data_IF_971774345778
#
_entry.id   IF_971774345778
#
_cell.length_a   1.000
_cell.length_b   1.000
_cell.length_c   1.000
_cell.angle_alpha   90.00
_cell.angle_beta   90.00
_cell.angle_gamma   90.00
#
_symmetry.space_group_name_H-M   'P 1'
#
loop_
_entity.id
_entity.type
_entity.pdbx_description
1 polymer ?
#
# COMPACT_ATOMS: atom_id res chain seq x y z
N UNK A 1 -16.48 -14.22 -4.40
CA UNK A 1 -17.07 -13.41 -4.80
C UNK A 1 -17.19 -11.94 -4.35
N UNK A 2 -16.34 -11.13 -3.98
CA UNK A 2 -16.36 -9.80 -3.54
C UNK A 2 -15.59 -8.64 -4.52
N UNK A 3 -15.05 -9.46 -5.69
CA UNK A 3 -13.78 -8.91 -6.01
C UNK A 3 -14.64 -7.54 -7.58
N UNK A 4 -15.64 -8.40 -7.63
CA UNK A 4 -16.41 -7.52 -8.43
C UNK A 4 -17.25 -5.93 -8.36
N UNK A 5 -17.12 -5.97 -7.56
CA UNK A 5 -17.44 -4.46 -6.91
C UNK A 5 -17.30 -3.69 -7.15
N UNK A 6 -15.71 -2.92 -7.31
CA UNK A 6 -15.29 -1.87 -8.02
C UNK A 6 -14.77 -1.62 -8.82
N UNK A 7 -15.30 -2.45 -9.78
CA UNK A 7 -15.16 -1.81 -11.31
C UNK A 7 -15.86 -0.51 -11.37
N UNK A 8 -16.99 -0.35 -10.56
CA UNK A 8 -18.35 0.78 -10.93
C UNK A 8 -17.84 2.28 -10.54
N UNK A 9 -16.48 2.08 -9.84
CA UNK A 9 -16.34 4.00 -9.37
C UNK A 9 -16.32 4.91 -11.21
N UNK A 10 -17.49 4.80 -11.90
CA UNK A 10 -18.22 5.42 -12.64
C UNK A 10 -18.99 6.16 -11.89
N UNK A 11 -20.02 5.81 -10.07
CA UNK A 11 -20.10 6.75 -9.37
C UNK A 11 -20.09 7.46 -8.58
N UNK A 12 -19.03 8.70 -8.58
CA UNK A 12 -18.94 9.36 -7.59
C UNK A 12 -19.36 10.76 -8.77
N UNK A 13 -20.02 11.51 -8.63
CA UNK A 13 -20.91 12.83 -9.43
C UNK A 13 -19.39 13.24 -9.69
N UNK A 14 -19.42 13.70 -10.66
CA UNK A 14 -17.98 14.22 -11.05
C UNK A 14 -18.04 15.66 -10.33
N UNK A 15 -16.83 15.52 -9.55
CA UNK A 15 -16.62 16.97 -8.39
C UNK A 15 -15.73 17.97 -9.28
N UNK A 16 -16.43 19.04 -9.64
CA UNK A 16 -15.22 19.99 -10.29
C UNK A 16 -13.64 19.62 -10.29
N UNK A 17 -13.20 19.35 -11.08
CA UNK A 17 -11.59 19.13 -10.83
C UNK A 17 -10.81 20.33 -9.73
N UNK A 18 -11.27 21.78 -9.55
CA UNK A 18 -10.68 22.91 -8.98
C UNK A 18 -11.17 22.17 -7.18
N UNK A 19 -12.83 21.80 -7.16
CA UNK A 19 -13.53 21.47 -6.05
C UNK A 19 -12.21 20.20 -5.20
N UNK A 20 -11.82 19.40 -6.16
CA UNK A 20 -11.58 18.12 -5.80
C UNK A 20 -9.86 18.14 -5.57
N UNK A 21 -9.24 19.69 -6.22
CA UNK A 21 -7.97 20.13 -5.81
C UNK A 21 -8.02 20.19 -4.58
N UNK A 22 -9.10 21.15 -4.31
CA UNK A 22 -8.67 22.15 -3.08
C UNK A 22 -9.25 21.28 -2.16
N UNK A 23 -10.00 19.77 -1.79
CA UNK A 23 -10.46 18.95 -1.13
C UNK A 23 -8.86 17.82 -0.25
N UNK A 24 -8.46 17.99 -1.94
CA UNK A 24 -7.11 17.41 -1.45
C UNK A 24 -6.08 18.27 -0.60
N UNK A 25 -5.93 19.43 -0.85
CA UNK A 25 -4.82 20.08 0.21
C UNK A 25 -5.53 20.40 1.36
N UNK A 26 -6.52 20.67 1.53
CA UNK A 26 -7.28 20.74 2.59
C UNK A 26 -7.17 19.76 3.70
N UNK A 27 -7.10 18.26 3.14
CA UNK A 27 -6.86 17.34 4.02
C UNK A 27 -5.36 17.63 4.46
N UNK A 28 -4.60 17.88 3.71
CA UNK A 28 -3.14 18.10 3.86
C UNK A 28 -3.01 18.97 5.18
N UNK A 29 -3.45 20.01 4.50
CA UNK A 29 -3.55 21.23 5.34
C UNK A 29 -3.96 20.69 7.11
N UNK A 30 -4.89 19.56 7.15
CA UNK A 30 -5.24 19.67 8.61
C UNK A 30 -4.04 18.06 8.76
N UNK A 31 -3.70 17.78 8.36
CA UNK A 31 -2.26 16.93 8.80
C UNK A 31 -1.86 15.30 8.23
N UNK A 32 -3.02 15.40 7.39
CA UNK A 32 -2.87 14.27 5.96
C UNK A 32 -1.68 13.93 5.31
N UNK A 33 -0.65 13.14 5.24
CA UNK A 33 0.34 12.87 4.58
C UNK A 33 0.60 12.09 3.87
N UNK A 34 -0.37 11.32 3.62
CA UNK A 34 -0.68 10.02 3.17
C UNK A 34 -2.05 9.90 1.80
N UNK A 35 -1.79 9.66 0.84
CA UNK A 35 -2.49 9.71 -0.27
C UNK A 35 -2.24 8.84 -0.96
N UNK A 36 -3.34 7.72 -0.98
CA UNK A 36 -3.77 6.61 -1.80
C UNK A 36 -4.79 7.05 -3.25
N UNK A 37 -4.04 6.52 -4.14
CA UNK A 37 -4.95 6.16 -5.61
C UNK A 37 -4.93 4.82 -6.33
N UNK A 38 -5.24 4.71 -7.48
CA UNK A 38 -4.85 3.98 -7.96
C UNK A 38 -5.29 3.99 -9.99
N UNK A 39 -4.41 3.59 -10.41
CA UNK A 39 -4.81 3.70 -12.34
C UNK A 39 -5.70 3.27 -12.67
N UNK A 40 -6.86 2.24 -12.40
CA UNK A 40 -8.09 1.86 -12.07
C UNK A 40 -9.16 2.77 -12.04
N UNK A 41 -8.90 4.06 -10.65
CA UNK A 41 -10.23 4.76 -10.42
C UNK A 41 -10.66 5.61 -11.66
N UNK A 42 -11.40 5.70 -11.55
CA UNK A 42 -12.22 6.79 -13.47
C UNK A 42 -10.75 6.29 -14.27
N UNK A 43 -10.76 5.46 -14.75
CA UNK A 43 -9.36 4.86 -15.26
C UNK A 43 -8.70 6.18 -15.83
N UNK A 44 -7.43 6.28 -15.16
CA UNK A 44 -6.35 7.28 -15.09
C UNK A 44 -6.26 8.71 -14.71
N UNK A 45 -7.54 9.45 -14.46
CA UNK A 45 -8.02 10.36 -14.20
C UNK A 45 -8.02 10.67 -13.11
N UNK A 46 -8.28 10.18 -11.51
CA UNK A 46 -8.10 10.35 -10.46
C UNK A 46 -6.75 10.43 -10.38
N UNK A 47 -5.50 9.99 -11.15
CA UNK A 47 -4.05 9.40 -10.60
C UNK A 47 -3.95 11.48 -11.40
N UNK A 48 -3.99 11.57 -12.56
CA UNK A 48 -4.04 13.42 -12.78
C UNK A 48 -4.82 14.15 -12.15
N UNK A 49 -5.83 13.74 -11.26
CA UNK A 49 -6.28 14.77 -10.41
C UNK A 49 -5.55 14.93 -9.22
N UNK A 50 -4.86 14.03 -8.76
CA UNK A 50 -4.00 13.53 -7.60
C UNK A 50 -2.49 14.81 -7.75
N UNK A 51 -2.08 14.19 -8.82
CA UNK A 51 -0.68 14.86 -9.38
C UNK A 51 -0.85 15.89 -9.61
N UNK A 52 -1.80 17.06 -9.67
CA UNK A 52 -2.23 17.84 -10.61
C UNK A 52 -2.24 18.72 -8.89
N UNK A 53 -2.69 18.21 -7.75
CA UNK A 53 -3.09 18.43 -6.34
C UNK A 53 -2.16 18.54 -5.53
N UNK A 54 -1.44 17.95 -5.75
CA UNK A 54 -0.25 17.28 -4.82
C UNK A 54 1.09 17.98 -5.63
N UNK A 55 1.61 18.17 -6.90
CA UNK A 55 3.01 18.25 -7.33
C UNK A 55 3.50 19.66 -6.78
N UNK A 56 3.18 20.47 -6.04
CA UNK A 56 3.45 21.90 -5.55
C UNK A 56 3.77 21.30 -4.15
N UNK A 57 3.34 20.27 -3.45
CA UNK A 57 3.95 20.12 -2.20
C UNK A 57 4.48 18.53 -2.24
N UNK A 58 5.36 18.09 -3.19
CA UNK A 58 5.29 16.63 -3.67
C UNK A 58 6.26 16.31 -2.36
N UNK A 59 7.28 16.99 -2.02
CA UNK A 59 8.36 16.55 -1.03
C UNK A 59 7.64 16.18 0.62
N UNK A 60 6.48 17.26 0.83
CA UNK A 60 6.02 17.08 1.97
C UNK A 60 4.70 15.52 2.08
N UNK A 61 4.31 14.90 1.30
CA UNK A 61 3.54 13.65 1.41
C UNK A 61 3.90 12.91 0.67
N UNK A 62 3.63 12.02 0.76
CA UNK A 62 3.30 10.07 0.62
C UNK A 62 2.38 9.86 -0.52
N UNK A 63 2.87 9.45 -1.42
CA UNK A 63 2.04 9.06 -2.72
C UNK A 63 1.65 7.45 -3.01
N UNK A 64 0.73 6.60 -2.99
CA UNK A 64 0.53 5.33 -3.05
C UNK A 64 -0.48 5.09 -4.10
N UNK A 65 0.56 4.77 -5.61
CA UNK A 65 -0.79 4.13 -6.10
C UNK A 65 -0.40 2.22 -6.58
N UNK A 66 -1.24 1.93 -7.13
CA UNK A 66 -1.73 0.71 -7.94
C UNK A 66 -1.80 0.55 -9.51
N UNK A 67 -0.99 -0.77 -9.68
CA UNK A 67 -0.76 -1.66 -10.95
C UNK A 67 -1.71 -2.78 -10.71
N UNK A 68 -2.01 -3.49 -12.32
CA UNK A 68 -2.43 -5.16 -12.18
C UNK A 68 -3.98 -5.16 -12.39
N UNK A 69 -4.10 -3.63 -12.91
CA UNK A 69 -5.69 -4.36 -13.55
C UNK A 69 -5.29 -3.88 -15.23
N UNK A 70 -5.41 -4.87 -16.01
CA UNK A 70 -5.49 -4.27 -17.68
C UNK A 70 -6.40 -3.16 -17.93
N UNK A 71 -5.52 -2.50 -18.72
CA UNK A 71 -6.31 -1.33 -19.23
C UNK A 71 -6.18 -0.77 -20.04
N UNK A 72 -6.82 -0.36 -21.50
CA UNK A 72 -8.60 -0.17 -21.28
C UNK A 72 -8.54 -1.96 -20.91
N UNK A 73 -9.61 -2.30 -20.18
CA UNK A 73 -10.34 -3.71 -20.19
C UNK A 73 -10.75 -4.18 -21.73
N UNK A 74 -10.03 -5.43 -21.88
CA UNK A 74 -10.83 -6.34 -23.15
C UNK A 74 -12.65 -6.40 -23.06
N UNK A 75 -13.03 -6.37 -22.11
CA UNK A 75 -14.01 -6.52 -22.23
C UNK A 75 -14.81 -5.56 -20.47
N UNK A 76 -16.63 -5.85 -20.29
CA UNK A 76 -16.77 -5.07 -19.53
C UNK A 76 -16.61 -5.91 -17.85
N UNK A 77 -15.80 -6.73 -17.85
CA UNK A 77 -15.03 -7.44 -16.84
C UNK A 77 -13.36 -6.49 -16.36
N UNK A 78 -13.30 -6.85 -15.05
CA UNK A 78 -11.85 -6.69 -14.69
C UNK A 78 -11.02 -7.89 -15.33
N UNK A 79 -10.01 -7.46 -15.54
CA UNK A 79 -8.74 -8.12 -16.35
C UNK A 79 -7.42 -8.11 -15.67
N UNK A 80 -6.48 -8.79 -14.97
CA UNK A 80 -5.56 -8.74 -14.06
C UNK A 80 -4.74 -9.44 -15.50
N UNK A 81 -3.54 -8.07 -15.32
CA UNK A 81 -1.83 -8.04 -15.78
C UNK A 81 -1.14 -7.56 -15.05
N UNK A 82 -0.15 -8.76 -14.74
CA UNK A 82 0.80 -8.59 -13.89
C UNK A 82 2.13 -8.66 -14.47
N UNK A 83 2.38 -8.97 -15.83
CA UNK A 83 3.08 -9.03 -16.83
C UNK A 83 4.28 -8.38 -16.21
N UNK A 84 5.97 -8.28 -15.98
CA UNK A 84 6.86 -7.46 -15.98
C UNK A 84 6.85 -6.52 -16.66
N UNK A 85 7.01 -6.83 -17.97
CA UNK A 85 6.45 -5.68 -19.51
C UNK A 85 5.50 -4.69 -18.83
N UNK A 86 4.17 -5.23 -18.74
CA UNK A 86 2.86 -4.66 -18.05
C UNK A 86 3.42 -3.72 -16.78
N UNK A 87 3.83 -3.98 -15.84
CA UNK A 87 3.92 -3.16 -14.97
C UNK A 87 4.71 -1.98 -14.95
N UNK A 88 6.01 -2.66 -15.97
CA UNK A 88 6.69 -1.32 -16.08
C UNK A 88 6.02 -0.03 -17.55
N UNK A 89 5.28 -0.73 -18.18
CA UNK A 89 4.22 0.61 -18.67
C UNK A 89 3.43 0.70 -17.91
N UNK A 90 2.62 0.53 -16.54
CA UNK A 90 1.84 0.97 -16.01
C UNK A 90 2.88 2.12 -14.92
N UNK A 91 3.62 1.78 -14.67
CA UNK A 91 4.30 2.68 -13.71
C UNK A 91 4.81 3.68 -14.13
N UNK A 92 5.46 3.39 -15.34
CA UNK A 92 5.80 4.80 -16.48
C UNK A 92 4.40 5.68 -16.59
N UNK A 93 3.26 5.12 -16.74
CA UNK A 93 1.87 6.12 -17.41
C UNK A 93 1.88 6.37 -15.53
N UNK A 94 2.04 6.27 -14.40
CA UNK A 94 1.99 6.75 -13.37
C UNK A 94 2.52 7.46 -13.05
N UNK A 95 3.74 7.62 -12.90
CA UNK A 95 4.67 8.42 -12.72
C UNK A 95 4.05 9.86 -13.52
N UNK A 96 4.18 10.21 -15.13
CA UNK A 96 3.30 10.92 -15.64
C UNK A 96 1.84 11.35 -15.20
N UNK A 97 0.82 10.96 -14.82
CA UNK A 97 -0.38 11.22 -14.38
C UNK A 97 -0.25 11.72 -12.97
N UNK A 98 0.73 11.69 -12.45
CA UNK A 98 1.36 11.71 -10.83
C UNK A 98 2.23 13.27 -10.57
N UNK A 99 2.50 13.36 -11.79
CA UNK A 99 3.51 14.15 -11.71
C UNK A 99 4.96 14.32 -11.59
N UNK A 100 5.09 13.27 -11.09
CA UNK A 100 6.49 13.13 -10.07
C UNK A 100 7.43 11.68 -10.44
N UNK A 101 8.65 11.92 -10.44
CA UNK A 101 9.42 10.89 -10.89
C UNK A 101 10.03 9.91 -9.95
N UNK A 102 8.94 9.63 -8.71
CA UNK A 102 8.91 8.86 -7.70
C UNK A 102 7.36 8.31 -7.30
N UNK A 103 7.41 7.02 -7.29
CA UNK A 103 5.95 6.99 -6.04
C UNK A 103 6.69 6.04 -5.03
N UNK A 104 5.94 6.83 -4.09
CA UNK A 104 6.46 6.32 -2.64
C UNK A 104 6.19 4.80 -1.98
N UNK A 105 4.73 4.37 -2.32
CA UNK A 105 4.01 3.17 -2.69
C UNK A 105 3.56 2.49 -3.62
N UNK A 106 4.14 1.41 -4.21
CA UNK A 106 3.30 0.65 -5.07
C UNK A 106 2.89 -0.35 -4.80
N UNK A 107 1.56 -0.60 -4.83
CA UNK A 107 1.00 -1.92 -4.93
C UNK A 107 0.39 -2.77 -5.96
N UNK A 108 0.42 -4.44 -5.52
CA UNK A 108 -0.01 -4.58 -6.59
C UNK A 108 -1.86 -4.69 -6.35
N UNK A 109 -2.47 -4.52 -7.11
CA UNK A 109 -3.61 -3.91 -6.38
C UNK A 109 -5.02 -5.23 -6.76
N UNK A 110 -4.71 -6.38 -7.28
CA UNK A 110 -5.04 -7.91 -7.19
C UNK A 110 -4.16 -9.07 -7.68
N UNK A 111 -3.97 -9.80 -6.92
CA UNK A 111 -3.36 -11.28 -7.13
C UNK A 111 -3.29 -11.58 -9.10
N UNK A 112 -2.36 -11.29 -9.51
CA UNK A 112 -2.82 -12.25 -10.89
C UNK A 112 -2.27 -13.36 -10.46
N UNK A 113 -2.92 -14.49 -10.82
CA UNK A 113 -3.02 -15.84 -10.75
C UNK A 113 -1.97 -16.47 -12.22
N UNK A 114 -2.24 -16.13 -13.03
CA UNK A 114 -1.37 -16.37 -13.92
C UNK A 114 -0.11 -16.01 -14.40
N UNK A 115 0.75 -15.29 -13.29
CA UNK A 115 2.25 -14.17 -13.22
C UNK A 115 2.59 -15.20 -11.95
N UNK A 116 3.85 -15.69 -11.99
CA UNK A 116 4.43 -16.11 -10.33
C UNK A 116 4.24 -14.74 -9.50
N UNK A 117 3.96 -14.69 -8.28
CA UNK A 117 4.58 -13.44 -7.64
C UNK A 117 5.66 -13.02 -7.79
N UNK A 118 6.63 -14.31 -7.53
CA UNK A 118 8.29 -14.13 -7.28
C UNK A 118 8.16 -12.47 -8.62
N UNK A 119 8.18 -12.99 -9.59
CA UNK A 119 8.39 -12.48 -10.60
C UNK A 119 7.81 -10.83 -10.45
N UNK A 120 6.10 -10.85 -10.46
CA UNK A 120 5.72 -9.44 -10.24
C UNK A 120 6.48 -8.69 -9.31
N UNK A 121 7.14 -9.46 -7.59
CA UNK A 121 8.39 -8.67 -6.77
C UNK A 121 9.76 -8.64 -7.03
N UNK A 122 10.31 -9.11 -8.34
CA UNK A 122 10.97 -8.73 -8.77
C UNK A 122 11.18 -8.05 -9.35
N UNK A 123 10.13 -7.33 -11.11
CA UNK A 123 9.96 -6.35 -11.30
C UNK A 123 9.55 -4.81 -10.13
N UNK A 124 9.28 -4.97 -9.45
CA UNK A 124 9.19 -3.84 -8.84
C UNK A 124 10.15 -3.72 -7.73
N UNK A 125 11.13 -4.81 -7.34
CA UNK A 125 12.45 -4.55 -7.10
C UNK A 125 13.23 -3.70 -7.35
N UNK A 126 13.69 -4.07 -9.06
CA UNK A 126 14.33 -3.59 -10.35
C UNK A 126 13.89 -2.24 -10.11
N UNK A 127 12.28 -1.98 -10.43
CA UNK A 127 11.31 -0.78 -10.52
C UNK A 127 11.97 0.16 -9.32
N UNK A 128 12.33 -0.26 -8.21
CA UNK A 128 12.86 0.45 -6.38
C UNK A 128 14.10 0.93 -7.09
N UNK A 129 15.55 -0.02 -7.57
CA UNK A 129 16.83 0.17 -8.10
C UNK A 129 16.91 1.06 -9.01
N UNK A 130 16.01 1.42 -9.72
CA UNK A 130 16.02 2.44 -10.57
C UNK A 130 15.74 3.89 -10.22
N UNK A 131 14.95 3.75 -8.87
CA UNK A 131 14.68 4.76 -8.32
C UNK A 131 13.16 5.57 -8.29
N UNK A 132 12.49 4.59 -8.85
CA UNK A 132 10.93 5.31 -9.55
C UNK A 132 10.20 4.49 -8.64
N UNK A 133 10.29 3.83 -7.76
CA UNK A 133 9.46 3.01 -6.60
C UNK A 133 10.34 3.19 -5.58
N UNK A 134 9.95 3.62 -4.35
CA UNK A 134 10.48 3.18 -3.06
C UNK A 134 10.14 2.35 -2.16
N UNK A 135 8.87 1.97 -2.11
CA UNK A 135 8.65 0.70 -1.80
C UNK A 135 7.25 0.01 -2.42
N UNK A 136 7.62 -1.63 -1.71
CA UNK A 136 6.29 -2.31 -2.56
C UNK A 136 5.40 -2.83 -1.61
N UNK A 137 3.54 -2.73 -1.85
CA UNK A 137 2.74 -3.16 -1.20
C UNK A 137 2.32 -4.06 -1.88
N UNK A 138 1.34 -5.14 -1.31
CA UNK A 138 0.33 -5.88 -1.73
C UNK A 138 -1.21 -5.34 -1.85
N UNK A 139 -2.33 -5.95 -2.18
CA UNK A 139 -3.99 -5.53 -2.21
C UNK A 139 -3.99 -7.18 -2.19
N UNK A 140 -5.13 -7.54 -1.55
CA UNK A 140 -5.94 -8.64 -0.94
C UNK A 140 -4.87 -10.01 -1.39
N UNK A 141 -3.86 -10.10 -0.96
CA UNK A 141 -3.01 -10.99 -1.02
C UNK A 141 -2.79 -12.00 0.07
N UNK A 142 -3.20 -13.16 -0.27
CA UNK A 142 -3.11 -14.63 0.69
C UNK A 142 -1.65 -14.59 1.66
N UNK A 143 -1.66 -15.22 2.32
CA UNK A 143 -0.45 -15.07 3.16
C UNK A 143 0.75 -16.44 2.35
N UNK A 144 1.19 -16.93 2.36
CA UNK A 144 1.76 -17.54 0.95
C UNK A 144 1.91 -17.16 -0.03
N UNK A 145 1.37 -15.66 -0.46
CA UNK A 145 1.88 -15.03 -1.94
C UNK A 145 2.68 -13.91 -1.07
N UNK A 146 2.16 -13.26 -0.14
CA UNK A 146 2.92 -12.64 0.62
C UNK A 146 4.28 -12.78 1.09
N UNK A 147 4.31 -14.31 1.97
CA UNK A 147 5.75 -14.95 1.97
C UNK A 147 6.54 -15.04 1.18
N UNK A 148 5.59 -15.43 -0.18
CA UNK A 148 7.05 -15.30 -1.47
C UNK A 148 7.49 -14.35 -2.30
N UNK A 149 6.49 -12.98 -2.07
CA UNK A 149 6.58 -11.70 -2.55
C UNK A 149 7.84 -10.84 -1.97
N UNK A 150 7.74 -11.60 -0.42
CA UNK A 150 8.30 -10.58 0.74
C UNK A 150 10.03 -11.53 0.29
N UNK A 151 10.12 -12.77 0.23
CA UNK A 151 11.62 -13.26 0.04
C UNK A 151 12.11 -12.55 -1.02
N UNK A 152 11.22 -12.21 -1.76
CA UNK A 152 12.31 -11.11 -3.10
C UNK A 152 12.31 -10.42 -2.92
N UNK A 153 11.57 -9.31 -2.75
CA UNK A 153 11.73 -7.71 -2.48
C UNK A 153 10.82 -7.68 -1.04
N UNK A 154 11.17 -6.84 0.11
CA UNK A 154 10.67 -6.76 0.96
C UNK A 154 9.63 -5.90 1.10
N UNK A 155 8.37 -6.44 1.05
CA UNK A 155 6.82 -5.85 1.29
C UNK A 155 6.36 -4.94 2.46
N UNK A 156 6.37 -3.63 2.11
CA UNK A 156 6.29 -2.60 3.07
C UNK A 156 4.91 -2.65 3.72
N UNK A 157 3.63 -2.72 3.32
CA UNK A 157 2.27 -2.96 3.34
C UNK A 157 1.49 -3.97 2.52
N UNK A 158 0.13 -4.58 3.07
CA UNK A 158 -0.53 -4.81 2.54
C UNK A 158 -2.16 -4.05 3.00
N UNK A 159 -2.68 -4.10 1.81
CA UNK A 159 -3.81 -3.44 1.98
C UNK A 159 -5.02 -4.20 1.56
N UNK A 160 -6.21 -4.84 2.52
CA UNK A 160 -7.02 -5.41 2.80
C UNK A 160 -8.81 -4.88 3.24
N UNK A 161 -9.46 -5.46 2.92
CA UNK A 161 -10.97 -5.33 4.08
C UNK A 161 -11.09 -5.36 4.73
N UNK A 162 -10.91 -4.91 6.09
CA UNK A 162 -11.14 -4.97 7.18
C UNK A 162 -12.04 -3.83 8.56
N UNK A 163 -13.26 -4.47 8.99
CA UNK A 163 -13.49 -3.31 9.99
C UNK A 163 -14.85 -4.46 11.11
N UNK A 164 -15.29 -3.75 11.76
CA UNK A 164 -15.99 -4.94 12.49
C UNK A 164 -17.11 -5.53 11.72
N UNK A 165 -17.36 -5.57 10.62
CA UNK A 165 -18.48 -6.24 9.87
C UNK A 165 -17.67 -6.97 9.23
N UNK A 166 -15.98 -7.20 9.09
CA UNK A 166 -15.24 -8.41 8.26
C UNK A 166 -13.99 -8.11 8.93
N UNK A 167 -13.68 -9.28 9.61
CA UNK A 167 -12.68 -9.67 10.96
C UNK A 167 -12.26 -10.48 10.11
N UNK A 168 -12.15 -11.27 9.05
CA UNK A 168 -11.38 -12.59 8.26
C UNK A 168 -9.81 -12.25 8.43
N UNK A 169 -9.48 -11.17 8.21
CA UNK A 169 -8.04 -11.27 7.85
C UNK A 169 -7.32 -11.52 9.49
N UNK A 170 -7.93 -11.56 10.69
CA UNK A 170 -7.67 -11.79 11.88
C UNK A 170 -6.94 -13.02 11.73
N UNK A 171 -7.26 -14.21 11.18
CA UNK A 171 -7.22 -15.33 11.17
C UNK A 171 -6.06 -15.98 10.99
N UNK A 172 -5.23 -14.93 9.73
CA UNK A 172 -4.04 -15.55 9.38
C UNK A 172 -3.41 -14.61 8.43
N UNK A 173 -4.01 -13.55 7.86
CA UNK A 173 -3.66 -12.57 7.43
C UNK A 173 -2.67 -11.51 8.47
N UNK A 174 -3.23 -10.90 9.46
CA UNK A 174 -2.98 -10.03 10.77
C UNK A 174 -1.62 -10.93 10.90
N UNK A 175 -1.72 -12.20 11.26
CA UNK A 175 -0.22 -13.00 12.16
C UNK A 175 0.99 -13.12 11.37
N UNK A 176 0.21 -13.41 9.71
CA UNK A 176 1.56 -13.32 9.45
C UNK A 176 2.48 -11.77 8.55
N UNK A 177 1.76 -10.39 8.60
CA UNK A 177 2.18 -9.91 8.89
C UNK A 177 2.68 -8.53 9.87
N UNK A 178 2.53 -9.52 10.89
CA UNK A 178 3.07 -9.16 12.41
C UNK A 178 4.33 -9.90 12.78
N UNK A 179 4.41 -11.42 12.06
CA UNK A 179 5.43 -12.19 11.92
C UNK A 179 6.67 -11.36 10.47
N UNK A 180 5.86 -10.89 9.66
CA UNK A 180 6.93 -10.48 8.80
C UNK A 180 7.24 -9.03 8.71
N UNK A 181 6.98 -8.12 9.64
CA UNK A 181 6.73 -6.65 9.81
C UNK A 181 6.56 -6.06 8.70
N UNK A 182 4.85 -6.08 8.29
CA UNK A 182 4.63 -5.65 7.23
C UNK A 182 4.02 -5.11 8.15
N UNK A 183 3.05 -3.59 7.17
CA UNK A 183 1.91 -2.71 7.73
C UNK A 183 0.61 -3.35 6.83
N UNK A 184 -0.27 -3.22 8.01
CA UNK A 184 -2.02 -3.34 7.70
C UNK A 184 -2.59 -2.23 7.29
N UNK A 185 -3.00 -1.85 6.05
CA UNK A 185 -3.76 -0.98 5.70
C UNK A 185 -5.41 -1.08 5.34
N UNK A 186 -6.54 -0.74 6.20
CA UNK A 186 -7.54 -0.95 6.55
C UNK A 186 -8.51 -0.37 4.86
N UNK A 187 -9.16 -1.14 4.12
CA UNK A 187 -10.44 -0.60 3.15
C UNK A 187 -11.35 -0.64 3.80
N UNK A 188 -12.14 0.39 3.00
CA UNK A 188 -13.48 0.20 4.17
C UNK A 188 -13.75 -0.12 5.46
N UNK A 189 -13.41 0.31 6.15
CA UNK A 189 -13.43 0.89 7.49
C UNK A 189 -14.30 1.23 8.11
N UNK A 190 -15.59 1.82 7.27
CA UNK A 190 -16.50 1.75 7.71
C UNK A 190 -17.93 1.01 7.51
N UNK A 191 -17.36 0.25 6.86
CA UNK A 191 -18.24 -1.04 6.23
C UNK A 191 -18.80 -0.52 4.94
N UNK A 192 -18.00 0.18 4.39
CA UNK A 192 -19.07 0.97 3.37
C UNK A 192 -20.22 1.57 3.52
N UNK A 193 -19.86 2.43 4.79
CA UNK A 193 -20.98 3.46 5.08
C UNK A 193 -21.76 2.96 6.32
N UNK A 194 -22.12 1.56 6.53
CA UNK A 194 -22.61 0.95 7.47
C UNK A 194 -22.99 1.61 8.67
N UNK A 195 -21.50 1.35 9.44
CA UNK A 195 -20.90 1.09 10.78
C UNK A 195 -20.91 2.60 10.84
N UNK A 196 -21.62 3.59 10.08
CA UNK A 196 -21.79 5.55 10.06
C UNK A 196 -23.06 5.46 11.16
N UNK A 197 -23.81 4.24 10.98
CA UNK A 197 -25.42 4.34 11.46
C UNK A 197 -26.45 5.05 10.94
N UNK A 198 -26.04 5.53 9.61
CA UNK A 198 -26.88 6.12 8.75
C UNK A 198 -27.72 5.36 7.92
N UNK A 199 -27.07 3.65 8.15
CA UNK A 199 -28.24 3.39 7.07
C UNK A 199 -28.95 2.23 7.89
N UNK A 200 -30.01 2.09 7.97
CA UNK A 200 -31.30 1.62 8.61
C UNK A 200 -31.45 0.46 8.09
N UNK A 201 -32.48 -0.67 8.91
CA UNK A 201 -32.71 -2.32 8.26
C UNK A 201 -33.70 -2.20 7.35
N UNK A 202 -34.18 -0.82 6.75
CA UNK A 202 -35.14 -0.24 5.76
C UNK A 202 -34.64 -0.13 4.46
N UNK A 203 -32.98 0.33 4.61
CA UNK A 203 -32.67 1.01 3.69
C UNK A 203 -32.80 -0.02 2.01
N UNK A 204 -32.88 0.96 1.24
CA UNK A 204 -32.84 0.52 -0.07
C UNK A 204 -31.69 1.29 -0.96
N UNK A 205 -31.39 0.61 -1.91
CA UNK A 205 -30.07 1.49 -2.90
C UNK A 205 -30.50 1.49 -4.09
N UNK A 206 -30.13 2.62 -4.85
CA UNK A 206 -30.74 2.48 -6.60
C UNK A 206 -29.88 2.06 -7.17
N UNK A 207 -30.66 1.63 -8.65
CA UNK A 207 -29.38 1.08 -9.60
C UNK A 207 -28.52 1.65 -10.05
N UNK A 208 -27.32 0.42 -9.97
CA UNK A 208 -25.66 1.21 -10.23
C UNK A 208 -25.60 1.17 -8.61
N UNK A 209 -25.94 1.44 -7.60
CA UNK A 209 -25.76 1.25 -6.10
C UNK A 209 -24.50 -0.14 -5.94
N UNK A 210 -23.40 -0.27 -6.01
CA UNK A 210 -22.50 -1.57 -5.53
C UNK A 210 -23.09 -2.13 -4.20
N UNK A 211 -23.52 -1.34 -2.88
CA UNK A 211 -24.08 -2.43 -2.50
C UNK A 211 -25.51 -3.00 -2.32
N UNK A 212 -26.41 -2.76 -3.84
CA UNK A 212 -27.67 -3.17 -4.05
C UNK A 212 -27.33 -4.96 -4.52
N UNK A 213 -26.09 -5.23 -4.28
CA UNK A 213 -25.81 -6.29 -5.27
C UNK A 213 -24.60 -7.40 -4.41
N UNK A 214 -24.66 -6.36 -3.33
CA UNK A 214 -23.87 -7.28 -1.92
C UNK A 214 -24.70 -8.07 -1.02
N UNK A 215 -24.19 -9.48 -0.91
CA UNK A 215 -25.04 -10.02 0.50
C UNK A 215 -25.68 -9.14 1.91
N UNK A 216 -24.37 -9.09 2.01
CA UNK A 216 -24.46 -8.45 3.49
C UNK A 216 -25.24 -6.70 3.57
N UNK A 217 -25.73 -6.51 2.17
CA UNK A 217 -26.57 -5.41 2.31
C UNK A 217 -28.20 -5.68 1.90
N UNK A 218 -28.57 -6.77 2.02
CA UNK A 218 -29.56 -7.63 1.43
C UNK A 218 -30.88 -7.84 3.14
N UNK A 219 -31.95 -7.63 2.84
CA UNK A 219 -32.92 -6.99 4.22
C UNK A 219 -32.50 -8.15 5.09
N UNK A 220 -32.48 -9.33 5.35
CA UNK A 220 -32.38 -9.77 6.74
C UNK A 220 -30.83 -9.33 7.06
N UNK A 221 -29.88 -9.10 6.32
CA UNK A 221 -28.38 -9.28 6.95
C UNK A 221 -28.31 -7.62 7.25
N UNK A 222 -29.15 -6.68 6.73
CA UNK A 222 -29.16 -5.22 7.65
C UNK A 222 -29.94 -5.31 8.68
N UNK A 223 -31.11 -6.25 8.79
CA UNK A 223 -31.39 -6.18 9.71
C UNK A 223 -30.80 -6.76 11.23
N UNK A 224 -30.41 -7.70 11.16
CA UNK A 224 -29.30 -9.03 11.83
C UNK A 224 -27.66 -7.60 12.08
N UNK A 225 -27.44 -7.07 11.26
CA UNK A 225 -26.03 -6.29 11.34
C UNK A 225 -26.53 -4.75 12.09
N UNK A 226 -27.75 -4.72 12.39
CA UNK A 226 -27.79 -3.45 13.28
C UNK A 226 -27.40 -3.19 14.57
N UNK A 227 -27.36 -4.58 14.92
CA UNK A 227 -26.53 -5.17 16.36
C UNK A 227 -25.42 -4.52 16.56
N UNK A 228 -24.38 -4.25 15.29
CA UNK A 228 -23.30 -4.31 15.07
C UNK A 228 -22.90 -2.25 15.46
N UNK A 229 -23.85 -2.15 14.50
CA UNK A 229 -24.80 -0.51 15.16
C UNK A 229 -24.72 0.31 16.28
N UNK A 230 -25.95 -1.27 16.96
CA UNK A 230 -25.99 -0.51 18.67
C UNK A 230 -24.91 -0.25 19.35
N UNK A 231 -24.05 -1.92 19.21
CA UNK A 231 -22.80 -1.95 19.93
C UNK A 231 -21.76 -0.71 19.85
N UNK A 232 -21.84 -0.02 19.08
CA UNK A 232 -20.72 0.94 18.57
C UNK A 232 -21.18 2.37 19.15
N UNK A 233 -22.93 2.79 19.13
CA UNK A 233 -23.22 3.55 20.13
C UNK A 233 -23.21 3.58 21.35
N UNK A 234 -22.92 1.99 22.01
CA UNK A 234 -23.11 1.97 23.50
C UNK A 234 -21.71 2.09 24.21
N UNK A 235 -21.48 2.62 25.51
CA UNK A 235 -20.29 2.54 25.91
C UNK A 235 -19.92 1.19 26.58
N UNK A 236 -19.32 0.86 27.26
CA UNK A 236 -18.81 0.02 28.35
C UNK A 236 -19.45 -0.48 28.84
N UNK A 237 -20.82 0.25 29.58
CA UNK A 237 -21.85 0.14 30.61
C UNK A 237 -23.01 0.13 29.90
N UNK A 238 -23.06 0.01 28.49
CA UNK A 238 -24.02 0.54 28.52
C UNK A 238 -24.65 1.76 27.68
N UNK A 239 -24.39 2.32 28.04
CA UNK A 239 -24.87 3.56 28.41
C UNK A 239 -24.69 4.69 26.52
N UNK A 240 -25.50 5.24 25.90
CA UNK A 240 -25.39 6.00 24.29
C UNK A 240 -24.23 6.79 24.95
N UNK A 241 -23.11 6.88 23.97
CA UNK A 241 -21.86 7.75 23.32
C UNK A 241 -22.61 8.71 23.08
N UNK A 242 -21.97 10.16 23.51
CA UNK A 242 -22.67 11.09 22.51
C UNK A 242 -21.70 11.59 21.63
N UNK A 243 -20.78 10.46 21.07
CA UNK A 243 -19.91 10.65 20.28
C UNK A 243 -20.81 9.59 18.65
N UNK A 244 -20.43 10.47 17.49
CA UNK A 244 -21.06 10.16 16.65
C UNK A 244 -20.30 8.61 16.32
N UNK A 245 -20.80 7.87 15.72
CA UNK A 245 -20.02 6.13 15.81
C UNK A 245 -19.13 6.72 14.07
N UNK A 246 -19.14 7.45 13.30
CA UNK A 246 -17.89 7.67 12.49
C UNK A 246 -16.60 8.38 12.75
N UNK A 247 -16.82 8.73 14.72
CA UNK A 247 -15.74 9.69 14.70
C UNK A 247 -15.11 8.55 15.82
N UNK A 248 -15.80 7.53 16.38
CA UNK A 248 -15.37 6.16 17.47
C UNK A 248 -13.82 6.29 16.89
N UNK A 249 -13.01 6.59 17.48
CA UNK A 249 -11.71 6.54 17.35
C UNK A 249 -11.46 4.92 16.25
N UNK A 250 -10.81 5.12 15.36
CA UNK A 250 -9.87 3.98 14.37
C UNK A 250 -8.25 4.02 15.02
N UNK A 251 -8.74 3.24 16.60
CA UNK A 251 -7.52 2.78 17.30
C UNK A 251 -7.88 1.36 17.66
N UNK A 252 -7.89 1.07 16.53
CA UNK A 252 -7.83 -0.42 17.00
C UNK A 252 -6.19 -1.00 16.19
N UNK A 253 -5.01 -0.58 16.60
CA UNK A 253 -4.06 -0.96 15.93
C UNK A 253 -2.54 -0.56 16.73
N UNK A 254 -2.35 0.28 17.58
CA UNK A 254 -0.98 0.77 18.15
C UNK A 254 -1.26 0.18 19.75
N UNK A 255 -0.78 -0.58 19.73
CA UNK A 255 -0.18 -0.46 21.18
C UNK A 255 1.86 -0.10 20.71
N UNK A 256 2.12 0.96 21.66
CA UNK A 256 2.96 1.78 21.38
C UNK A 256 4.12 1.25 20.77
N UNK A 257 5.02 2.14 19.97
CA UNK A 257 6.79 1.97 19.99
C UNK A 257 7.01 2.75 21.22
N UNK A 258 7.64 2.84 21.98
CA UNK A 258 7.98 3.42 23.14
C UNK A 258 9.63 3.75 22.70
N UNK A 259 10.06 4.80 21.63
CA UNK A 259 10.76 6.01 21.41
C UNK A 259 12.14 5.67 21.82
N UNK A 260 12.10 5.72 23.18
CA UNK A 260 13.27 5.63 24.25
C UNK A 260 14.17 4.93 24.31
N UNK A 261 14.20 2.93 23.46
CA UNK A 261 15.11 2.22 23.67
C UNK A 261 16.10 2.66 22.46
N UNK A 262 18.00 2.78 23.27
CA UNK A 262 19.50 3.48 22.42
C UNK A 262 19.58 2.49 21.89
N UNK A 263 19.05 1.07 22.17
CA UNK A 263 20.08 -0.27 21.18
C UNK A 263 19.38 -0.15 19.83
N UNK A 264 19.17 0.99 18.97
CA UNK A 264 18.76 0.66 17.45
C UNK A 264 20.17 1.70 16.59
N UNK A 265 20.93 2.47 17.46
CA UNK A 265 22.11 2.72 16.47
C UNK A 265 23.16 2.15 16.44
N UNK A 266 24.06 0.72 15.60
CA UNK A 266 24.90 0.91 14.84
C UNK A 266 24.66 0.09 13.80
N UNK A 267 24.31 0.88 12.47
CA UNK A 267 24.65 0.21 11.33
C UNK A 267 25.99 0.69 10.88
N UNK A 268 26.86 -0.30 10.97
CA UNK A 268 28.19 -0.06 10.35
C UNK A 268 28.32 0.72 8.61
N UNK A 269 29.16 1.98 8.20
CA UNK A 269 29.65 2.27 6.98
C UNK A 269 31.32 1.32 6.81
N UNK A 270 31.33 0.48 5.41
CA UNK A 270 32.70 0.46 5.14
C UNK A 270 33.74 1.55 5.15
N UNK A 271 34.29 1.68 6.05
CA UNK A 271 35.28 2.54 6.03
C UNK A 271 36.62 2.33 6.56
N UNK A 272 37.83 2.16 5.37
CA UNK A 272 39.05 2.77 4.92
C UNK A 272 40.38 1.92 6.21
N UNK A 273 40.71 0.72 5.31
CA UNK A 273 42.20 0.18 6.24
C UNK A 273 43.25 1.40 6.59
N UNK A 274 43.77 1.41 8.25
CA UNK A 274 44.73 3.14 8.55
C UNK A 274 46.27 2.36 7.92
N UNK A 275 46.93 2.71 7.07
CA UNK A 275 48.29 2.72 7.15
C UNK A 275 48.80 3.32 8.41
N UNK A 276 49.79 2.41 8.77
CA UNK A 276 50.75 2.56 9.85
C UNK A 276 52.40 3.00 9.00
N UNK A 277 52.86 3.99 9.33
CA UNK A 277 54.20 4.34 9.25
C UNK A 277 55.07 3.75 9.80
N UNK A 278 55.99 3.73 9.00
CA UNK A 278 57.41 4.15 9.29
C UNK A 278 58.17 3.32 10.45
N UNK A 279 59.12 2.28 10.48
CA UNK A 279 60.59 2.15 11.25
C UNK A 279 61.70 2.08 10.32
N UNK A 280 62.30 2.83 10.55
CA UNK A 280 63.59 2.92 9.62
C UNK A 280 64.38 2.00 10.65
N UNK A 281 65.38 0.82 10.42
CA UNK A 281 67.22 1.12 10.33
C UNK A 281 67.51 -0.52 10.59
N UNK A 282 68.17 -0.40 9.71
CA UNK A 282 69.93 -1.61 9.70
C UNK A 282 69.94 -2.63 9.13
N UNK A 283 70.91 -2.48 8.04
CA UNK A 283 72.12 -3.36 8.00
C UNK A 283 71.57 -5.28 6.91
N UNK A 284 72.41 -4.70 5.59
CA UNK A 284 73.32 -4.97 5.18
C UNK A 284 73.44 -6.53 4.82
N UNK A 285 73.53 -6.62 3.22
CA UNK A 285 74.35 -7.15 2.77
C UNK A 285 74.05 -7.36 1.37
N UNK A 286 75.09 -6.93 0.12
CA UNK A 286 75.04 -7.71 -1.54
C UNK A 286 75.39 -8.89 -1.36
N UNK A 287 74.77 -9.63 -2.43
CA UNK A 287 75.20 -10.94 -3.30
C UNK A 287 74.97 -10.62 -4.99
N UNK A 288 75.33 -11.10 -5.90
CA UNK A 288 75.29 -10.53 -6.82
C UNK A 288 74.82 -12.05 -8.20
N UNK A 289 74.30 -11.89 -8.96
CA UNK A 289 74.05 -12.84 -10.07
C UNK A 289 73.23 -13.79 -10.86
N UNK A 290 72.80 -13.71 -11.80
CA UNK A 290 72.18 -14.45 -12.73
C UNK A 290 71.45 -15.44 -12.76
N UNK A 291 70.10 -15.58 -13.58
CA UNK A 291 70.44 -15.68 -15.06
C UNK A 291 69.13 -15.92 -15.72
N UNK A 292 69.24 -15.90 -17.23
CA UNK A 292 67.98 -16.23 -17.77
C UNK A 292 67.58 -17.59 -17.90
N UNK A 293 66.45 -18.22 -18.84
CA UNK A 293 65.60 -19.30 -19.21
C UNK A 293 64.25 -19.35 -19.14
N UNK A 294 63.05 -18.85 -20.01
CA UNK A 294 62.59 -19.59 -20.83
C UNK A 294 62.85 -20.96 -20.91
N UNK A 295 61.88 -21.62 -21.14
CA UNK A 295 60.75 -22.33 -22.28
C UNK A 295 59.57 -23.25 -21.25
N UNK A 296 58.39 -23.05 -22.05
CA UNK A 296 57.06 -23.69 -21.88
C UNK A 296 56.04 -23.00 -21.18
#
# INVERSE_FOLDING_TARGET
MASDAWGSATAMAATDTKDAVKLIRAAHDRGVTFFDTAQVYGPFTNEELVGEALEPIRDRVVIATKFGFELPSPDAGQHMNSRPDYIRQSVEGSLKRLRTEVIDLLYQHRVDPNVPIEDVAGTVKDLIAEGKVRYFGLSEAGAQTIRKAHAVQPVTALQSEYSLFWREPENEIIPTLDELGIGFVPFSPLGKGFLTGKIDATATFGPGDFRSIVPRFQAEALKANQALVAALNTDSRGERRHARPDRARMAAGSKGMDRSDPRHHQAASPGRKPRRGNRRAHRQRRFRDRGCTRDD
#
